data_IF_656343158887
#
_entry.id   IF_656343158887
#
_cell.length_a   1.000
_cell.length_b   1.000
_cell.length_c   1.000
_cell.angle_alpha   90.00
_cell.angle_beta   90.00
_cell.angle_gamma   90.00
#
_symmetry.space_group_name_H-M   'P 1'
#
loop_
_entity.id
_entity.type
_entity.pdbx_description
1 polymer ?
#
# COMPACT_ATOMS: atom_id res chain seq x y z
N UNK A 1 -44.69 28.90 31.41
CA UNK A 1 -43.17 29.31 30.91
C UNK A 1 -42.98 28.46 30.73
N UNK A 2 -41.96 28.56 29.28
CA UNK A 2 -41.47 27.55 28.86
C UNK A 2 -40.43 25.90 29.30
N UNK A 3 -40.52 25.05 28.36
CA UNK A 3 -39.61 24.16 28.59
C UNK A 3 -40.11 22.51 27.64
N UNK A 4 -39.38 22.36 26.33
CA UNK A 4 -38.11 22.30 25.76
C UNK A 4 -37.51 21.40 24.87
N UNK A 5 -37.74 21.90 23.66
CA UNK A 5 -38.26 21.15 22.51
C UNK A 5 -36.69 20.80 22.18
N UNK A 6 -36.45 19.31 21.81
CA UNK A 6 -34.83 18.84 21.65
C UNK A 6 -35.04 19.36 20.06
N UNK A 7 -33.74 20.25 20.05
CA UNK A 7 -33.49 20.70 18.73
C UNK A 7 -32.88 20.23 18.02
N UNK A 8 -32.98 19.38 16.71
CA UNK A 8 -32.36 18.50 16.51
C UNK A 8 -30.55 19.61 15.64
N UNK A 9 -29.90 19.13 16.07
CA UNK A 9 -28.76 19.48 16.42
C UNK A 9 -28.47 19.78 14.12
N UNK A 10 -28.40 21.41 13.76
CA UNK A 10 -28.63 21.99 12.81
C UNK A 10 -27.29 21.44 12.13
N UNK A 11 -26.75 21.15 10.75
CA UNK A 11 -25.89 20.66 9.73
C UNK A 11 -24.81 21.22 9.84
N UNK A 12 -24.75 22.43 9.94
CA UNK A 12 -23.26 23.09 10.65
C UNK A 12 -22.56 22.39 11.86
N UNK A 13 -23.65 22.17 12.68
CA UNK A 13 -23.38 21.16 14.02
C UNK A 13 -22.32 20.22 14.31
N UNK A 14 -23.18 19.14 13.12
CA UNK A 14 -22.98 18.00 13.07
C UNK A 14 -21.46 18.31 12.59
N UNK A 15 -21.57 19.07 11.83
CA UNK A 15 -20.34 18.89 11.03
C UNK A 15 -19.03 19.72 11.42
N UNK A 16 -19.12 20.81 12.31
CA UNK A 16 -18.09 20.90 13.33
C UNK A 16 -17.92 20.11 14.30
N UNK A 17 -19.04 18.98 14.45
CA UNK A 17 -18.98 18.10 15.80
C UNK A 17 -17.83 16.94 15.24
N UNK A 18 -18.12 16.41 13.98
CA UNK A 18 -17.30 15.61 13.08
C UNK A 18 -15.89 16.28 12.75
N UNK A 19 -15.96 17.27 12.49
CA UNK A 19 -13.96 18.00 12.35
C UNK A 19 -13.61 17.94 13.46
N UNK A 20 -14.17 18.24 14.75
CA UNK A 20 -13.49 18.61 16.29
C UNK A 20 -13.22 17.57 16.73
N UNK A 21 -14.07 15.90 16.62
CA UNK A 21 -13.92 14.74 17.18
C UNK A 21 -12.67 14.04 16.23
N UNK A 22 -12.54 14.65 15.14
CA UNK A 22 -11.21 13.53 14.25
C UNK A 22 -9.86 14.05 15.04
N UNK A 23 -9.43 14.00 15.98
CA UNK A 23 -8.43 13.88 16.40
C UNK A 23 -7.02 13.15 15.54
N UNK A 24 -6.64 13.88 14.55
CA UNK A 24 -5.77 13.22 13.11
C UNK A 24 -4.78 11.82 13.71
N UNK A 25 -4.40 11.08 13.45
CA UNK A 25 -3.43 10.08 14.28
C UNK A 25 -2.34 10.04 13.58
N UNK A 26 -1.47 10.55 15.23
CA UNK A 26 -0.15 11.10 15.22
C UNK A 26 0.71 10.11 14.71
N UNK A 27 1.02 10.14 13.71
CA UNK A 27 2.60 9.64 13.53
C UNK A 27 4.15 9.66 13.73
N UNK A 28 4.50 8.67 14.24
CA UNK A 28 6.17 8.67 14.75
C UNK A 28 6.74 8.38 13.55
N UNK A 29 7.70 8.85 14.09
CA UNK A 29 9.10 8.38 12.89
C UNK A 29 9.59 7.87 14.24
N UNK A 30 9.72 6.82 13.02
CA UNK A 30 11.11 5.88 13.94
C UNK A 30 11.64 5.36 12.54
N UNK A 31 12.93 4.61 13.00
CA UNK A 31 14.06 4.27 12.36
C UNK A 31 14.17 2.64 11.64
N UNK A 32 13.86 2.69 10.64
CA UNK A 32 13.93 1.50 9.86
C UNK A 32 14.93 -0.01 10.74
N UNK A 33 14.72 -0.83 10.91
CA UNK A 33 15.52 -1.79 11.59
C UNK A 33 16.29 -2.68 10.50
N UNK A 34 17.31 -3.37 10.31
CA UNK A 34 17.48 -4.55 9.47
C UNK A 34 17.42 -4.08 7.74
N UNK A 35 18.08 -2.71 7.71
CA UNK A 35 17.92 -2.33 5.91
C UNK A 35 18.57 -3.15 5.35
N UNK A 36 19.54 -3.99 5.21
CA UNK A 36 20.41 -5.31 4.73
C UNK A 36 19.68 -5.96 4.10
N UNK A 37 18.49 -6.23 4.69
CA UNK A 37 17.76 -7.52 4.42
C UNK A 37 16.04 -7.00 4.34
N UNK A 38 15.97 -5.95 4.18
CA UNK A 38 14.48 -5.59 3.58
C UNK A 38 14.25 -5.47 2.21
N UNK A 39 13.50 -5.55 1.11
CA UNK A 39 12.84 -4.79 0.32
C UNK A 39 11.82 -3.59 0.30
N UNK A 40 12.39 -2.50 0.11
CA UNK A 40 11.36 -1.45 0.22
C UNK A 40 10.66 -1.16 -0.23
N UNK A 41 9.23 -1.15 0.72
CA UNK A 41 7.79 -0.93 -0.43
C UNK A 41 8.41 0.04 -1.12
N UNK A 42 7.32 -0.09 -2.40
CA UNK A 42 7.54 0.45 -3.69
C UNK A 42 8.80 0.41 -4.62
N UNK A 43 9.40 -0.35 -4.00
CA UNK A 43 10.62 -0.98 -4.80
C UNK A 43 9.66 -1.73 -5.95
N UNK A 44 10.76 -1.23 -7.44
CA UNK A 44 10.55 -1.92 -8.78
C UNK A 44 11.10 -3.18 -8.84
N UNK A 45 10.08 -4.38 -9.20
CA UNK A 45 10.79 -5.89 -9.31
C UNK A 45 10.34 -5.94 -11.22
N UNK A 46 11.52 -5.43 -11.59
CA UNK A 46 12.05 -5.44 -13.29
C UNK A 46 11.45 -7.22 -13.36
N UNK A 47 10.92 -7.16 -14.29
CA UNK A 47 10.22 -8.62 -15.07
C UNK A 47 9.96 -8.68 -16.50
N UNK A 48 10.33 -9.95 -16.86
CA UNK A 48 9.82 -9.94 -18.22
C UNK A 48 8.48 -10.94 -18.22
N UNK A 49 7.64 -10.86 -19.35
CA UNK A 49 6.25 -12.01 -19.07
C UNK A 49 6.89 -13.24 -19.66
N UNK A 50 6.39 -14.35 -19.33
CA UNK A 50 6.55 -15.57 -19.62
C UNK A 50 5.13 -16.14 -20.42
N UNK A 51 4.18 -15.72 -19.93
CA UNK A 51 2.90 -15.88 -20.90
C UNK A 51 2.27 -14.80 -21.60
N UNK A 52 1.56 -14.71 -22.47
CA UNK A 52 1.34 -13.59 -23.42
C UNK A 52 0.25 -13.37 -22.74
N UNK A 53 -0.37 -12.27 -22.14
CA UNK A 53 -1.28 -11.52 -21.03
C UNK A 53 -2.60 -11.19 -22.08
N UNK A 54 -3.27 -12.04 -21.91
CA UNK A 54 -5.03 -11.94 -22.23
C UNK A 54 -5.92 -10.63 -21.36
N UNK A 55 -5.71 -9.35 -21.66
CA UNK A 55 -6.50 -9.16 -20.50
C UNK A 55 -7.96 -9.79 -20.46
N UNK A 56 -8.94 -9.79 -21.45
CA UNK A 56 -10.15 -10.44 -21.35
C UNK A 56 -10.70 -11.81 -20.66
N UNK A 57 -9.81 -12.55 -20.03
CA UNK A 57 -9.91 -13.58 -19.55
C UNK A 57 -9.26 -13.57 -18.33
N UNK A 58 -9.98 -13.62 -16.83
CA UNK A 58 -9.13 -13.89 -15.64
C UNK A 58 -8.10 -15.14 -15.85
N UNK A 59 -6.81 -14.85 -15.21
CA UNK A 59 -5.68 -16.07 -15.51
C UNK A 59 -4.87 -15.60 -14.73
N UNK A 60 -3.83 -16.77 -14.91
CA UNK A 60 -2.68 -16.69 -14.39
C UNK A 60 -1.37 -15.88 -14.74
N UNK A 61 -0.69 -14.89 -14.50
CA UNK A 61 0.98 -14.92 -15.50
C UNK A 61 2.00 -15.02 -14.71
N UNK A 62 2.79 -15.19 -15.38
CA UNK A 62 3.98 -15.76 -15.34
C UNK A 62 5.15 -14.43 -15.56
N UNK A 63 5.81 -14.47 -14.93
CA UNK A 63 7.06 -13.96 -15.42
C UNK A 63 8.59 -14.20 -14.64
N UNK A 64 9.78 -13.65 -15.32
CA UNK A 64 11.27 -13.76 -14.84
C UNK A 64 11.81 -12.46 -14.74
N UNK A 65 12.16 -12.02 -13.13
CA UNK A 65 12.98 -11.14 -13.12
C UNK A 65 14.24 -10.96 -13.71
N UNK A 66 14.22 -9.73 -13.95
CA UNK A 66 15.34 -9.26 -15.05
C UNK A 66 17.00 -9.15 -14.62
N UNK A 67 16.45 -8.32 -13.29
CA UNK A 67 18.09 -8.08 -13.11
C UNK A 67 17.14 -7.93 -11.30
N UNK A 68 18.81 -8.25 -10.89
CA UNK A 68 18.19 -8.12 -9.47
C UNK A 68 18.24 -7.38 -8.61
N UNK A 69 17.05 -7.46 -7.72
CA UNK A 69 16.74 -6.61 -6.36
C UNK A 69 17.38 -6.58 -5.54
N UNK A 70 17.80 -5.58 -4.65
CA UNK A 70 18.82 -5.16 -3.36
C UNK A 70 18.28 -4.68 -2.79
N UNK A 71 18.62 -4.97 -1.24
CA UNK A 71 18.24 -4.23 -0.13
C UNK A 71 18.15 -3.06 0.16
N UNK A 72 17.00 -2.35 1.39
CA UNK A 72 16.97 -1.53 1.01
C UNK A 72 18.39 -0.15 1.26
N UNK A 73 19.17 -0.62 1.68
CA UNK A 73 20.71 -0.43 1.60
C UNK A 73 21.57 -0.82 0.28
N UNK A 74 20.90 -1.51 -0.48
CA UNK A 74 21.78 -2.00 -1.68
C UNK A 74 22.83 -2.89 -1.56
N UNK A 75 22.93 -3.34 0.04
CA UNK A 75 24.37 -4.33 0.57
C UNK A 75 23.85 -5.59 -0.15
N UNK A 76 22.50 -6.41 -0.10
CA UNK A 76 22.60 -7.83 -0.52
C UNK A 76 20.80 -7.49 -1.54
N UNK A 77 21.56 -8.57 -2.53
CA UNK A 77 20.44 -9.34 -3.12
C UNK A 77 19.51 -10.18 -2.29
N UNK A 78 17.98 -9.21 -2.77
CA UNK A 78 17.29 -9.92 -2.00
C UNK A 78 16.37 -10.73 -2.73
N UNK A 79 16.32 -10.35 -4.22
CA UNK A 79 15.45 -11.56 -5.34
C UNK A 79 16.23 -11.25 -6.73
N UNK A 80 16.89 -12.44 -6.67
CA UNK A 80 18.22 -13.03 -7.68
C UNK A 80 17.56 -12.98 -9.14
N UNK A 81 18.25 -12.60 -9.76
CA UNK A 81 17.46 -12.41 -11.51
C UNK A 81 17.48 -13.64 -11.59
N UNK A 82 16.49 -14.16 -12.29
CA UNK A 82 15.84 -15.11 -13.01
C UNK A 82 15.04 -16.07 -11.64
N UNK A 83 15.00 -15.27 -10.60
CA UNK A 83 13.60 -15.31 -10.07
C UNK A 83 12.38 -15.67 -10.53
N UNK A 84 10.97 -16.75 -10.58
CA UNK A 84 10.08 -16.40 -10.87
C UNK A 84 8.96 -15.74 -10.08
N UNK A 85 8.35 -14.67 -10.92
CA UNK A 85 7.12 -14.12 -10.13
C UNK A 85 5.87 -15.36 -11.25
N UNK A 86 4.87 -14.97 -10.12
CA UNK A 86 3.72 -15.84 -10.11
C UNK A 86 2.04 -14.90 -9.51
N UNK A 87 1.30 -14.56 -10.21
CA UNK A 87 0.49 -13.84 -10.19
C UNK A 87 -1.15 -14.03 -11.18
N UNK A 88 -2.06 -13.22 -10.35
CA UNK A 88 -3.12 -13.27 -10.94
C UNK A 88 -4.04 -12.08 -11.65
N UNK A 89 -4.33 -12.47 -12.81
CA UNK A 89 -4.97 -10.73 -13.21
C UNK A 89 -6.62 -10.86 -13.36
N UNK A 90 -7.04 -10.24 -12.83
CA UNK A 90 -8.61 -10.34 -12.83
C UNK A 90 -9.07 -8.82 -13.52
#
# INVERSE_FOLDING_TARGET
GKNGGAARLDGDEQFAERVSSAEPERARASQLHNLATVVPQGAIIPAVLETALNSDLPGFARAVVSRDVRSFDGSAVMIPRGSRLVGQYK
#
